data_IF_359668766451
#
_entry.id   IF_359668766451
#
_cell.length_a   1.000
_cell.length_b   1.000
_cell.length_c   1.000
_cell.angle_alpha   90.00
_cell.angle_beta   90.00
_cell.angle_gamma   90.00
#
_symmetry.space_group_name_H-M   'P 1'
#
loop_
_entity.id
_entity.type
_entity.pdbx_description
1 polymer ?
#
# COMPACT_ATOMS: atom_id res chain seq x y z
N UNK A 1 -24.23 10.55 -42.61
CA UNK A 1 -24.30 8.63 -42.91
C UNK A 1 -23.95 8.41 -41.85
N UNK A 2 -22.56 8.26 -41.46
CA UNK A 2 -21.56 7.67 -40.39
C UNK A 2 -21.75 7.62 -38.70
N UNK A 3 -22.42 8.93 -38.62
CA UNK A 3 -22.66 8.77 -37.26
C UNK A 3 -23.41 8.00 -36.43
N UNK A 4 -24.83 7.80 -37.47
CA UNK A 4 -26.15 7.21 -36.71
C UNK A 4 -25.83 5.72 -36.64
N UNK A 5 -24.44 5.13 -37.24
CA UNK A 5 -24.68 3.69 -37.54
C UNK A 5 -23.18 3.44 -36.41
N UNK A 6 -22.72 4.04 -35.77
CA UNK A 6 -22.06 3.85 -34.65
C UNK A 6 -22.57 4.12 -33.22
N UNK A 7 -23.21 4.36 -33.53
CA UNK A 7 -24.43 4.83 -31.94
C UNK A 7 -24.94 3.74 -31.94
N UNK A 8 -25.22 3.35 -32.91
CA UNK A 8 -26.03 1.96 -32.67
C UNK A 8 -25.13 0.69 -32.12
N UNK A 9 -23.94 0.69 -32.87
CA UNK A 9 -23.33 -0.68 -32.44
C UNK A 9 -22.62 -0.65 -31.27
N UNK A 10 -22.40 0.52 -30.58
CA UNK A 10 -22.26 1.00 -29.12
C UNK A 10 -23.42 0.70 -28.13
N UNK A 11 -24.16 0.78 -28.40
CA UNK A 11 -25.90 0.70 -28.02
C UNK A 11 -25.74 -0.61 -27.54
N UNK A 12 -25.83 -1.46 -28.87
CA UNK A 12 -26.23 -3.08 -28.83
C UNK A 12 -25.12 -3.47 -28.48
N UNK A 13 -24.01 -2.89 -27.80
CA UNK A 13 -22.43 -4.26 -27.55
C UNK A 13 -22.53 -3.54 -26.15
N UNK A 14 -22.74 -2.27 -25.54
CA UNK A 14 -23.80 -1.89 -24.05
C UNK A 14 -24.67 -3.18 -23.42
N UNK A 15 -26.02 -3.13 -24.55
CA UNK A 15 -26.74 -3.54 -23.53
C UNK A 15 -26.17 -5.44 -23.97
N UNK A 16 -25.32 -5.72 -24.65
CA UNK A 16 -25.13 -7.35 -24.18
C UNK A 16 -23.70 -7.64 -23.27
N UNK A 17 -23.30 -6.57 -23.08
CA UNK A 17 -22.52 -6.41 -21.44
C UNK A 17 -22.85 -6.39 -20.62
N UNK A 18 -24.21 -5.63 -20.40
CA UNK A 18 -25.17 -5.81 -19.03
C UNK A 18 -26.04 -7.13 -18.99
N UNK A 19 -26.16 -8.01 -20.37
CA UNK A 19 -26.82 -8.80 -19.90
C UNK A 19 -26.27 -9.81 -19.98
N UNK A 20 -24.72 -10.50 -20.19
CA UNK A 20 -23.51 -11.37 -19.88
C UNK A 20 -23.16 -10.78 -18.14
N UNK A 21 -22.75 -9.87 -17.62
CA UNK A 21 -23.05 -8.85 -16.16
C UNK A 21 -24.03 -9.74 -15.56
N UNK A 22 -25.50 -9.38 -16.14
CA UNK A 22 -26.45 -10.13 -15.33
C UNK A 22 -26.24 -11.89 -15.22
N UNK A 23 -26.36 -12.44 -16.24
CA UNK A 23 -26.20 -13.15 -16.37
C UNK A 23 -24.94 -14.26 -15.02
N UNK A 24 -24.36 -13.43 -15.36
CA UNK A 24 -22.68 -14.01 -14.30
C UNK A 24 -23.44 -13.62 -12.95
N UNK A 25 -23.50 -12.61 -12.66
CA UNK A 25 -24.71 -12.20 -11.10
C UNK A 25 -25.63 -13.58 -11.09
N UNK A 26 -26.74 -13.87 -12.01
CA UNK A 26 -27.65 -14.80 -11.31
C UNK A 26 -26.88 -16.36 -11.13
N UNK A 27 -25.80 -16.55 -12.00
CA UNK A 27 -24.77 -18.08 -12.10
C UNK A 27 -24.23 -17.70 -10.27
N UNK A 28 -23.52 -16.95 -10.03
CA UNK A 28 -22.78 -17.15 -9.20
C UNK A 28 -22.88 -15.63 -8.05
N UNK A 29 -23.71 -15.12 -8.02
CA UNK A 29 -24.49 -14.05 -7.35
C UNK A 29 -23.55 -12.64 -7.03
N UNK A 30 -22.24 -12.80 -7.45
CA UNK A 30 -21.57 -11.42 -7.99
C UNK A 30 -20.50 -11.88 -9.13
N UNK A 31 -20.05 -10.52 -9.76
CA UNK A 31 -18.72 -11.17 -10.78
C UNK A 31 -17.85 -9.63 -10.77
N UNK A 32 -16.85 -10.16 -10.63
CA UNK A 32 -15.82 -8.85 -11.03
C UNK A 32 -15.44 -8.05 -12.43
N UNK A 33 -15.52 -7.29 -12.37
CA UNK A 33 -14.83 -6.34 -13.53
C UNK A 33 -13.86 -5.69 -12.98
N UNK A 34 -12.57 -5.66 -13.76
CA UNK A 34 -11.76 -4.92 -14.09
C UNK A 34 -11.26 -4.14 -15.05
N UNK A 35 -11.16 -2.71 -14.84
CA UNK A 35 -11.48 -1.65 -15.54
C UNK A 35 -9.43 -1.33 -15.83
N UNK A 36 -9.47 -0.97 -16.76
CA UNK A 36 -7.83 -0.60 -17.75
C UNK A 36 -8.20 0.87 -18.15
N UNK A 37 -6.87 1.85 -17.22
CA UNK A 37 -6.83 2.70 -18.32
C UNK A 37 -6.58 3.22 -19.63
N UNK A 38 -7.31 4.27 -20.12
CA UNK A 38 -7.38 4.07 -21.47
C UNK A 38 -6.35 6.04 -21.93
N UNK A 39 -6.23 6.24 -22.71
CA UNK A 39 -5.78 7.40 -23.13
C UNK A 39 -6.46 8.60 -22.98
N UNK A 40 -7.95 8.38 -22.80
CA UNK A 40 -8.84 9.28 -22.43
C UNK A 40 -9.25 9.37 -20.88
N UNK A 41 -8.96 8.79 -20.52
CA UNK A 41 -9.30 8.16 -19.10
C UNK A 41 -7.96 7.13 -18.34
N UNK A 42 -7.04 8.29 -17.76
CA UNK A 42 -5.84 8.04 -16.66
C UNK A 42 -6.25 7.22 -15.65
N UNK A 43 -5.54 7.39 -14.73
CA UNK A 43 -5.46 6.68 -13.48
C UNK A 43 -5.09 4.98 -13.26
N UNK A 44 -4.66 4.33 -11.72
CA UNK A 44 -4.39 3.22 -11.95
C UNK A 44 -5.49 2.34 -12.27
N UNK A 45 -5.47 0.99 -12.99
CA UNK A 45 -6.40 0.20 -12.98
C UNK A 45 -7.17 0.05 -11.76
N UNK A 46 -8.49 -0.79 -11.93
CA UNK A 46 -8.88 -0.95 -10.89
C UNK A 46 -10.15 -2.10 -11.19
N UNK A 47 -10.69 -2.88 -10.30
CA UNK A 47 -11.77 -3.56 -10.30
C UNK A 47 -12.90 -3.38 -8.84
N UNK A 48 -13.89 -4.12 -9.70
CA UNK A 48 -15.07 -4.08 -8.70
C UNK A 48 -15.87 -4.70 -8.84
N UNK A 49 -17.13 -5.24 -7.41
CA UNK A 49 -17.70 -6.51 -7.55
C UNK A 49 -19.20 -5.75 -8.23
N UNK A 50 -20.12 -6.52 -8.64
CA UNK A 50 -21.53 -6.44 -9.21
C UNK A 50 -21.97 -7.07 -8.55
N UNK A 51 -23.08 -6.98 -8.38
CA UNK A 51 -23.91 -8.08 -7.59
C UNK A 51 -24.06 -8.35 -6.44
N UNK A 52 -23.66 -7.92 -5.42
CA UNK A 52 -23.47 -7.94 -4.25
C UNK A 52 -24.62 -6.48 -3.71
N UNK A 53 -25.36 -5.79 -3.93
CA UNK A 53 -26.41 -4.91 -4.14
C UNK A 53 -27.55 -5.34 -4.49
N UNK A 54 -27.80 -6.75 -5.06
CA UNK A 54 -28.95 -7.94 -4.86
C UNK A 54 -29.24 -8.37 -3.76
N UNK A 55 -28.00 -8.32 -2.80
CA UNK A 55 -27.95 -8.94 -1.34
C UNK A 55 -28.00 -8.50 -0.21
N UNK A 56 -28.60 -7.02 -0.60
CA UNK A 56 -28.61 -5.88 0.14
C UNK A 56 -27.15 -5.46 0.76
N UNK A 57 -25.96 -5.76 0.21
CA UNK A 57 -24.55 -5.53 0.30
C UNK A 57 -23.80 -4.15 0.06
N UNK A 58 -22.64 -3.46 0.35
CA UNK A 58 -22.16 -2.92 -0.30
C UNK A 58 -21.25 -3.41 -1.63
N UNK A 59 -21.39 -2.85 -2.69
CA UNK A 59 -20.09 -3.49 -4.12
C UNK A 59 -18.95 -3.14 -3.40
N UNK A 60 -17.96 -4.03 -3.36
CA UNK A 60 -16.87 -3.66 -3.08
C UNK A 60 -15.94 -3.20 -4.63
N UNK A 61 -14.70 -2.78 -4.35
CA UNK A 61 -14.00 -1.95 -5.26
C UNK A 61 -12.14 -1.90 -4.40
N UNK A 62 -11.49 -2.12 -5.66
CA UNK A 62 -9.97 -1.83 -5.10
C UNK A 62 -9.26 -1.35 -6.46
N UNK A 63 -8.59 -0.86 -6.13
CA UNK A 63 -7.48 0.06 -7.13
C UNK A 63 -5.81 -0.10 -7.13
N UNK A 64 -4.99 0.08 -8.08
CA UNK A 64 -3.83 -0.21 -7.98
C UNK A 64 -3.22 -1.66 -8.15
N UNK A 65 -3.97 -2.60 -8.33
CA UNK A 65 -3.51 -3.86 -8.03
C UNK A 65 -4.00 -4.64 -9.43
N UNK A 66 -2.69 -5.48 -10.06
CA UNK A 66 -2.82 -6.11 -10.85
C UNK A 66 -4.07 -7.15 -11.33
N UNK A 67 -5.16 -6.85 -12.35
CA UNK A 67 -6.28 -7.71 -12.16
C UNK A 67 -6.55 -8.99 -11.59
N UNK A 68 -5.77 -9.63 -11.68
CA UNK A 68 -5.80 -11.35 -11.19
C UNK A 68 -5.22 -11.15 -9.51
N UNK A 69 -4.71 -10.07 -8.94
CA UNK A 69 -4.75 -9.86 -7.70
C UNK A 69 -6.05 -9.79 -7.07
N UNK A 70 -6.69 -8.60 -7.42
CA UNK A 70 -7.55 -7.66 -7.18
C UNK A 70 -9.06 -8.40 -7.30
N UNK A 71 -8.56 -9.47 -8.07
CA UNK A 71 -9.88 -10.33 -8.61
C UNK A 71 -10.18 -11.56 -8.01
N UNK A 72 -9.32 -11.39 -7.12
CA UNK A 72 -9.20 -12.88 -6.02
C UNK A 72 -9.05 -12.27 -4.74
N UNK A 73 -8.90 -11.16 -4.40
CA UNK A 73 -9.21 -10.66 -3.17
C UNK A 73 -10.56 -10.06 -2.86
N UNK A 74 -10.84 -9.12 -4.04
CA UNK A 74 -12.54 -8.93 -4.12
C UNK A 74 -13.69 -9.92 -3.93
N UNK A 75 -13.23 -11.17 -4.70
CA UNK A 75 -13.84 -12.18 -4.31
C UNK A 75 -13.85 -12.97 -3.15
N UNK A 76 -12.68 -13.11 -2.43
CA UNK A 76 -12.74 -13.84 -1.24
C UNK A 76 -13.12 -12.56 -0.07
N UNK A 77 -13.06 -11.63 -0.42
CA UNK A 77 -13.87 -10.25 0.95
C UNK A 77 -14.88 -10.33 0.52
N UNK A 78 -15.98 -10.36 -0.80
CA UNK A 78 -17.34 -10.75 -1.05
C UNK A 78 -17.49 -12.31 -0.50
N UNK A 79 -17.13 -12.90 -0.70
CA UNK A 79 -17.05 -14.62 0.13
C UNK A 79 -17.49 -14.50 1.51
N UNK A 80 -16.34 -13.78 2.37
CA UNK A 80 -16.42 -13.62 3.65
C UNK A 80 -17.66 -12.62 3.87
N UNK A 81 -17.70 -11.43 3.74
CA UNK A 81 -18.87 -10.43 3.61
C UNK A 81 -20.59 -11.47 3.49
N UNK A 82 -20.55 -12.01 2.56
CA UNK A 82 -21.64 -12.91 2.22
C UNK A 82 -21.98 -13.57 3.57
N UNK A 83 -20.80 -14.36 3.50
CA UNK A 83 -20.95 -15.87 4.74
C UNK A 83 -21.37 -14.95 6.06
N UNK A 84 -20.74 -13.89 6.49
CA UNK A 84 -21.11 -13.31 8.03
C UNK A 84 -22.32 -12.56 7.75
N UNK A 85 -23.12 -12.05 6.32
CA UNK A 85 -24.29 -11.20 6.44
C UNK A 85 -23.56 -9.82 7.27
N UNK A 86 -22.81 -9.27 7.02
CA UNK A 86 -22.45 -8.37 7.86
C UNK A 86 -21.44 -7.38 6.78
N UNK A 87 -22.19 -6.21 6.50
CA UNK A 87 -21.74 -5.37 5.55
C UNK A 87 -20.79 -4.57 6.27
N UNK A 88 -19.00 -4.35 5.77
CA UNK A 88 -18.07 -3.82 5.82
C UNK A 88 -18.32 -2.41 6.26
N UNK A 89 -17.38 -2.13 6.87
CA UNK A 89 -17.50 -0.42 7.71
C UNK A 89 -16.19 0.55 7.55
N UNK A 90 -15.91 1.72 7.51
CA UNK A 90 -14.79 2.41 7.41
C UNK A 90 -14.13 2.00 8.35
N UNK A 91 -12.69 1.45 8.38
CA UNK A 91 -11.93 1.32 9.40
C UNK A 91 -11.97 -0.24 9.59
N UNK A 92 -12.27 -0.99 9.26
CA UNK A 92 -12.45 -2.53 9.31
C UNK A 92 -11.46 -3.36 8.77
N UNK A 93 -10.56 -4.19 9.18
CA UNK A 93 -9.20 -4.80 9.18
C UNK A 93 -9.75 -5.90 8.38
N UNK A 94 -9.09 -6.34 7.04
CA UNK A 94 -9.13 -7.52 6.20
C UNK A 94 -8.06 -7.99 6.34
N UNK A 95 -7.79 -9.24 7.04
CA UNK A 95 -6.61 -9.71 7.57
C UNK A 95 -6.75 -11.39 7.24
N UNK A 96 -5.39 -11.98 6.86
CA UNK A 96 -5.10 -12.91 6.21
C UNK A 96 -5.87 -13.61 4.34
N UNK A 97 -5.65 -12.25 4.11
CA UNK A 97 -6.30 -12.31 2.58
C UNK A 97 -4.89 -12.58 1.92
N UNK A 98 -3.54 -11.61 2.07
CA UNK A 98 -2.53 -11.28 1.80
C UNK A 98 -1.19 -12.12 2.05
N UNK A 99 -0.36 -13.05 1.59
CA UNK A 99 0.56 -13.59 2.03
C UNK A 99 1.82 -13.10 3.44
N UNK A 100 1.53 -11.84 2.95
CA UNK A 100 2.22 -11.68 4.48
C UNK A 100 1.32 -10.69 5.30
N UNK A 101 0.73 -11.25 5.63
CA UNK A 101 -0.61 -10.71 6.19
C UNK A 101 -0.62 -9.24 6.52
N UNK A 102 -0.55 -8.38 5.81
CA UNK A 102 -0.53 -6.98 6.15
C UNK A 102 -1.96 -6.41 5.90
N UNK A 103 -2.56 -6.21 6.93
CA UNK A 103 -4.26 -5.85 7.21
C UNK A 103 -4.47 -5.27 5.46
N UNK A 104 -5.33 -5.27 4.94
CA UNK A 104 -6.11 -4.28 4.39
C UNK A 104 -7.06 -3.27 5.46
N UNK A 105 -7.80 -2.12 4.54
CA UNK A 105 -8.54 -1.77 5.35
C UNK A 105 -9.69 -0.93 4.83
N UNK A 106 -10.57 -1.04 4.81
CA UNK A 106 -11.98 -0.27 4.16
C UNK A 106 -12.64 0.84 4.62
N UNK A 107 -12.71 1.31 3.64
CA UNK A 107 -13.53 2.66 3.27
C UNK A 107 -14.46 2.47 2.51
N UNK A 108 -15.85 3.41 3.49
CA UNK A 108 -16.94 3.87 2.91
C UNK A 108 -16.73 4.36 1.41
N UNK A 109 -17.24 4.43 0.27
CA UNK A 109 -17.19 5.11 -0.90
C UNK A 109 -18.09 6.29 -1.03
N UNK A 110 -17.64 7.56 -1.32
CA UNK A 110 -18.25 8.78 -1.43
C UNK A 110 -18.47 9.13 -2.46
N UNK A 111 -17.29 8.64 -3.53
CA UNK A 111 -17.20 8.63 -5.02
C UNK A 111 -17.82 7.44 -5.48
N UNK A 112 -18.94 7.46 -6.22
CA UNK A 112 -18.78 5.81 -6.96
C UNK A 112 -18.89 6.00 -8.53
N UNK A 113 -18.65 6.79 -9.14
CA UNK A 113 -18.53 7.73 -10.46
C UNK A 113 -17.93 6.06 -11.36
N UNK A 114 -16.82 5.12 -10.71
CA UNK A 114 -15.87 4.38 -11.27
C UNK A 114 -16.93 3.81 -11.91
N UNK A 115 -18.14 3.10 -10.73
CA UNK A 115 -18.99 1.68 -10.91
C UNK A 115 -19.98 1.79 -11.95
N UNK A 116 -19.50 2.09 -13.07
CA UNK A 116 -20.45 1.90 -14.50
C UNK A 116 -21.25 1.11 -14.30
N UNK A 117 -21.08 -0.60 -14.60
CA UNK A 117 -21.78 -1.43 -14.46
C UNK A 117 -22.85 -1.71 -13.44
N UNK A 118 -22.60 -1.43 -12.38
CA UNK A 118 -23.42 -1.03 -10.97
C UNK A 118 -24.66 -0.56 -11.63
N UNK A 119 -24.53 0.83 -11.86
CA UNK A 119 -25.44 1.90 -12.41
C UNK A 119 -26.31 1.04 -13.44
N UNK A 120 -25.34 0.35 -14.29
CA UNK A 120 -26.24 0.14 -15.63
C UNK A 120 -27.20 -1.20 -15.44
N UNK A 121 -26.73 -2.18 -14.18
CA UNK A 121 -27.35 -2.85 -13.72
C UNK A 121 -28.68 -2.41 -12.84
N UNK A 122 -28.45 -1.98 -12.23
CA UNK A 122 -29.35 -1.49 -10.60
C UNK A 122 -29.96 -0.36 -10.69
N UNK A 123 -29.80 0.86 -11.82
CA UNK A 123 -29.64 1.86 -11.84
C UNK A 123 -29.10 3.02 -10.93
N UNK A 124 -28.57 2.37 -9.97
CA UNK A 124 -28.15 3.66 -8.65
C UNK A 124 -26.70 2.39 -8.28
N UNK A 125 -25.88 3.02 -7.91
CA UNK A 125 -25.20 2.37 -6.75
C UNK A 125 -25.49 2.81 -5.09
N UNK A 126 -25.87 2.07 -4.66
CA UNK A 126 -26.83 2.48 -3.38
C UNK A 126 -26.09 2.08 -2.27
N UNK A 127 -24.83 1.68 -2.33
CA UNK A 127 -23.41 1.47 -1.43
C UNK A 127 -21.91 0.88 -1.58
N UNK A 128 -21.12 1.17 -1.57
CA UNK A 128 -19.94 0.65 -2.56
C UNK A 128 -18.74 0.91 -1.08
N UNK A 129 -18.26 0.23 -0.90
CA UNK A 129 -16.83 0.09 0.02
C UNK A 129 -15.67 0.10 -0.89
N UNK A 130 -14.39 0.80 -0.67
CA UNK A 130 -13.09 0.62 -1.11
C UNK A 130 -12.38 -0.89 0.08
N UNK A 131 -11.49 -1.49 -0.92
CA UNK A 131 -10.64 -2.23 0.08
C UNK A 131 -9.61 -1.72 -0.19
N UNK A 132 -8.50 -0.92 1.08
CA UNK A 132 -7.86 -0.44 0.39
C UNK A 132 -6.65 -0.82 0.73
N UNK A 133 -4.98 -1.28 0.23
CA UNK A 133 -4.09 -1.87 0.30
C UNK A 133 -2.96 -0.79 1.02
N UNK A 134 -2.17 -0.87 1.99
CA UNK A 134 -1.02 -0.23 2.48
C UNK A 134 0.68 -0.26 1.95
N UNK A 135 1.39 0.16 1.79
CA UNK A 135 2.47 0.08 1.38
C UNK A 135 3.13 -1.45 1.73
N UNK A 136 4.39 -1.67 1.66
CA UNK A 136 5.34 -2.60 2.07
C UNK A 136 5.84 -2.59 3.37
N UNK A 137 5.69 -1.12 3.88
CA UNK A 137 6.10 -1.27 5.94
C UNK A 137 4.31 -1.10 6.14
N UNK A 138 3.53 -1.21 5.91
CA UNK A 138 1.99 -1.15 6.51
C UNK A 138 1.28 -0.11 6.39
N UNK A 139 2.05 1.15 5.92
CA UNK A 139 1.60 2.50 5.84
C UNK A 139 0.82 2.65 5.02
N UNK A 140 -0.85 3.09 5.20
CA UNK A 140 -1.89 3.50 3.84
C UNK A 140 -1.93 4.92 3.83
N UNK A 141 -2.08 4.78 2.74
CA UNK A 141 -2.22 6.53 1.96
C UNK A 141 -2.95 7.59 2.88
N UNK A 142 -3.76 7.47 3.98
CA UNK A 142 -3.82 8.38 4.46
C UNK A 142 -2.79 8.69 5.71
N UNK A 143 -2.22 8.06 6.04
CA UNK A 143 -1.36 8.06 7.00
C UNK A 143 0.47 8.98 6.69
N UNK A 144 0.96 9.39 7.93
CA UNK A 144 1.77 10.38 7.22
C UNK A 144 3.26 9.36 7.03
N UNK A 145 3.91 10.11 5.86
CA UNK A 145 5.28 9.27 5.31
C UNK A 145 4.28 7.80 4.87
N UNK A 146 3.37 7.57 4.20
CA UNK A 146 3.17 6.69 3.18
C UNK A 146 3.93 6.84 2.07
N UNK A 147 4.08 5.68 1.25
CA UNK A 147 4.76 6.08 0.12
C UNK A 147 4.25 5.93 -1.13
N UNK A 148 2.95 5.61 -0.66
CA UNK A 148 1.31 5.77 -2.15
C UNK A 148 0.95 7.08 -2.04
N UNK A 149 1.08 7.17 -3.29
CA UNK A 149 0.03 8.36 -3.79
C UNK A 149 -1.69 8.06 -4.88
N UNK A 150 -1.59 9.03 -4.88
CA UNK A 150 -3.31 8.64 -5.13
C UNK A 150 -3.21 8.58 -7.19
N UNK A 151 -1.80 8.10 -7.65
CA UNK A 151 -1.70 7.60 -8.97
C UNK A 151 -1.66 6.36 -8.64
N UNK A 152 -1.25 5.81 -7.63
CA UNK A 152 -1.01 3.97 -7.08
C UNK A 152 -2.57 3.89 -6.44
N UNK A 153 -2.85 4.44 -5.78
CA UNK A 153 -4.62 3.78 -5.11
C UNK A 153 -4.83 5.81 -5.29
N UNK A 154 -6.21 5.87 -5.43
CA UNK A 154 -7.04 7.12 -5.14
C UNK A 154 -8.12 6.37 -3.62
N UNK A 155 -8.27 6.96 -2.90
CA UNK A 155 -8.74 7.21 -2.26
C UNK A 155 -10.74 8.26 -2.40
N UNK A 156 -11.57 6.70 -2.37
CA UNK A 156 -13.33 7.43 -2.72
C UNK A 156 -13.86 8.03 -1.89
N UNK A 157 -13.51 7.39 -1.11
CA UNK A 157 -13.99 7.95 0.35
C UNK A 157 -13.38 8.86 1.39
N UNK A 158 -13.90 9.28 2.81
CA UNK A 158 -13.09 9.47 3.92
C UNK A 158 -12.41 8.16 4.61
N UNK A 159 -11.65 8.35 4.99
CA UNK A 159 -10.81 7.32 5.44
C UNK A 159 -10.95 7.39 6.97
N UNK A 160 -10.54 6.16 7.60
CA UNK A 160 -10.78 6.35 9.42
C UNK A 160 -9.11 7.50 9.58
N UNK A 161 -9.34 7.66 11.11
CA UNK A 161 -8.14 8.44 11.67
C UNK A 161 -6.99 7.83 11.49
N UNK A 162 -6.05 8.82 11.03
CA UNK A 162 -4.68 8.72 10.77
C UNK A 162 -4.12 7.85 12.32
N UNK A 163 -3.04 6.59 11.90
CA UNK A 163 -2.46 5.72 13.04
C UNK A 163 -1.11 6.82 13.48
N UNK A 164 -0.84 7.17 14.47
CA UNK A 164 0.10 7.69 15.03
C UNK A 164 1.57 6.77 14.34
N UNK A 165 2.26 7.59 13.60
CA UNK A 165 3.41 6.90 13.28
C UNK A 165 4.39 7.47 13.29
N UNK A 166 5.69 7.05 13.55
CA UNK A 166 6.61 6.84 14.36
C UNK A 166 8.57 7.26 13.70
N UNK A 167 8.22 7.52 12.70
CA UNK A 167 9.29 7.31 11.67
C UNK A 167 10.40 8.33 11.93
N UNK A 168 11.91 7.84 12.37
CA UNK A 168 12.88 8.66 12.28
C UNK A 168 12.88 10.12 11.10
N UNK A 169 13.25 11.14 11.89
CA UNK A 169 13.31 12.28 11.84
C UNK A 169 14.19 12.25 10.48
N UNK A 170 13.65 13.33 9.24
CA UNK A 170 15.04 13.49 7.76
C UNK A 170 15.95 14.11 8.46
N UNK A 171 17.24 13.69 8.21
CA UNK A 171 18.44 13.97 8.62
C UNK A 171 18.51 14.86 7.23
N UNK A 172 19.26 16.44 7.82
CA UNK A 172 19.22 17.32 6.44
C UNK A 172 20.66 17.19 5.90
N UNK A 173 21.13 15.64 5.21
CA UNK A 173 22.46 15.59 4.83
C UNK A 173 22.23 15.12 3.20
N UNK A 174 23.26 15.33 2.57
CA UNK A 174 23.51 14.80 1.42
C UNK A 174 24.25 13.87 1.06
N UNK A 175 25.63 14.44 1.46
CA UNK A 175 26.78 13.51 1.49
C UNK A 175 27.01 12.67 2.49
N UNK A 176 28.04 11.57 2.31
CA UNK A 176 28.79 11.10 3.65
C UNK A 176 29.07 11.65 4.47
N UNK A 177 30.17 13.15 3.96
CA UNK A 177 30.46 13.67 4.58
C UNK A 177 29.46 14.47 5.40
N UNK A 178 28.65 15.40 4.99
CA UNK A 178 27.60 15.98 6.13
C UNK A 178 27.09 14.97 7.06
N UNK A 179 26.59 13.59 6.96
CA UNK A 179 26.32 12.67 7.62
C UNK A 179 26.92 12.46 9.06
N UNK A 180 28.60 12.56 8.57
CA UNK A 180 30.00 12.49 9.21
C UNK A 180 29.69 13.07 10.68
N UNK A 181 29.92 14.48 10.18
CA UNK A 181 29.88 15.97 10.25
C UNK A 181 28.26 16.05 11.58
N UNK A 182 27.25 15.71 11.20
CA UNK A 182 25.83 15.68 12.13
C UNK A 182 26.18 14.82 13.13
N UNK A 183 26.82 13.55 13.17
CA UNK A 183 26.68 12.20 13.73
C UNK A 183 27.74 12.24 14.64
N UNK A 184 28.91 12.71 14.05
CA UNK A 184 30.49 12.97 14.96
C UNK A 184 30.05 14.37 16.12
N UNK A 185 29.20 15.11 16.33
CA UNK A 185 28.87 16.08 17.26
C UNK A 185 28.46 15.22 18.00
N UNK A 186 27.05 14.39 17.92
CA UNK A 186 26.19 13.73 19.02
C UNK A 186 26.94 12.43 19.90
N UNK A 187 26.65 12.69 21.25
CA UNK A 187 26.59 11.68 22.18
C UNK A 187 26.24 10.94 21.84
N UNK A 188 26.76 9.03 22.26
CA UNK A 188 26.03 7.86 22.17
C UNK A 188 25.00 8.21 23.10
N UNK A 189 23.70 7.39 22.15
CA UNK A 189 22.48 7.42 22.84
C UNK A 189 22.13 6.04 22.95
N UNK A 190 21.43 5.82 24.05
CA UNK A 190 20.00 4.69 23.95
C UNK A 190 18.97 4.47 24.17
N UNK A 191 18.04 3.80 23.56
CA UNK A 191 16.91 3.48 23.50
C UNK A 191 16.29 2.52 25.00
N UNK A 192 17.05 2.36 26.08
CA UNK A 192 17.16 1.78 27.48
C UNK A 192 16.93 2.97 28.42
N UNK A 193 16.24 4.17 28.07
CA UNK A 193 16.66 4.94 28.87
C UNK A 193 14.91 5.51 29.28
N UNK A 194 14.60 5.01 30.40
CA UNK A 194 13.22 4.27 30.97
C UNK A 194 12.23 5.51 31.39
N UNK A 195 12.24 6.62 31.11
CA UNK A 195 11.02 7.35 31.21
C UNK A 195 10.73 8.67 30.28
N UNK A 196 9.94 8.43 29.67
CA UNK A 196 8.89 9.84 28.79
C UNK A 196 9.57 9.98 27.71
N UNK A 197 10.51 9.26 26.89
CA UNK A 197 10.69 9.40 25.56
C UNK A 197 9.74 8.46 24.57
N UNK A 198 9.42 8.82 23.71
CA UNK A 198 8.35 8.92 22.39
C UNK A 198 8.93 8.05 21.41
N UNK A 199 8.62 6.89 20.96
CA UNK A 199 8.76 5.88 20.12
C UNK A 199 9.36 6.40 18.82
N UNK A 200 9.19 8.14 18.56
CA UNK A 200 9.98 9.02 17.47
C UNK A 200 11.56 8.79 17.87
N UNK A 201 11.64 9.21 19.33
CA UNK A 201 12.98 9.53 19.54
C UNK A 201 14.00 8.14 19.55
N UNK A 202 13.13 6.57 19.69
CA UNK A 202 13.89 5.76 19.65
C UNK A 202 14.99 5.58 18.43
N UNK A 203 13.69 5.81 17.41
CA UNK A 203 14.02 5.66 16.25
C UNK A 203 14.72 6.62 15.53
N UNK A 204 14.72 8.27 15.75
CA UNK A 204 15.99 8.93 15.63
C UNK A 204 17.31 8.29 16.32
N UNK A 205 17.62 7.44 17.43
CA UNK A 205 18.76 6.87 17.79
C UNK A 205 19.31 5.57 16.68
N UNK A 206 18.17 5.16 16.46
CA UNK A 206 18.38 3.92 15.61
C UNK A 206 19.06 4.57 14.10
N UNK A 207 18.67 5.60 13.98
CA UNK A 207 18.63 6.33 12.56
C UNK A 207 20.62 6.83 12.95
N UNK A 208 20.58 7.39 14.11
CA UNK A 208 22.00 7.69 14.60
C UNK A 208 23.16 6.56 14.91
N UNK A 209 22.83 5.15 15.23
CA UNK A 209 23.61 4.04 15.03
C UNK A 209 23.62 3.23 13.62
N UNK A 210 22.70 3.54 12.70
CA UNK A 210 22.76 2.99 11.39
C UNK A 210 24.27 4.09 10.41
N UNK A 211 23.75 5.11 10.84
CA UNK A 211 24.47 6.87 10.19
C UNK A 211 25.96 6.16 10.74
N UNK A 212 25.83 5.83 12.14
CA UNK A 212 27.57 5.58 12.09
C UNK A 212 28.32 4.69 11.02
N UNK A 213 27.53 3.42 11.21
CA UNK A 213 27.94 2.35 10.47
C UNK A 213 28.12 2.94 9.60
N UNK A 214 26.92 3.62 8.79
CA UNK A 214 27.77 4.08 7.10
C UNK A 214 28.80 4.87 7.03
N UNK A 215 28.74 5.55 8.38
CA UNK A 215 30.11 6.90 8.02
C UNK A 215 31.41 5.79 8.38
N UNK A 216 31.54 5.04 9.23
CA UNK A 216 32.76 4.29 9.06
C UNK A 216 32.86 3.39 8.05
N UNK A 217 32.08 2.55 7.27
CA UNK A 217 32.27 2.10 5.57
C UNK A 217 32.65 2.69 5.04
N UNK A 218 31.94 4.30 4.69
CA UNK A 218 32.35 5.42 3.79
C UNK A 218 34.09 5.79 3.70
N UNK A 219 34.23 5.81 5.24
CA UNK A 219 35.59 6.43 5.99
C UNK A 219 36.36 5.18 5.48
N UNK A 220 36.22 4.05 5.67
CA UNK A 220 36.84 2.85 4.64
C UNK A 220 37.08 2.78 3.45
N UNK A 221 36.51 2.98 2.43
CA UNK A 221 36.66 3.20 1.61
C UNK A 221 37.24 4.60 0.72
N UNK A 222 36.55 5.88 1.00
CA UNK A 222 36.82 7.10 0.72
C UNK A 222 38.00 7.65 0.41
N UNK A 223 38.86 7.49 2.47
CA UNK A 223 40.16 7.40 2.71
C UNK A 223 39.76 8.90 3.83
N UNK A 224 40.50 10.27 3.28
CA UNK A 224 40.22 11.43 3.42
C UNK A 224 39.49 12.47 3.11
N UNK A 225 38.20 11.90 2.18
CA UNK A 225 37.50 12.49 1.65
C UNK A 225 35.99 11.92 1.35
N UNK A 226 35.30 12.19 2.01
CA UNK A 226 33.43 11.26 2.11
C UNK A 226 32.69 12.32 0.72
N UNK A 227 33.29 12.64 -0.35
CA UNK A 227 32.42 13.58 -1.45
C UNK A 227 30.98 12.51 -1.90
N UNK A 228 30.53 11.46 -1.84
CA UNK A 228 29.73 10.86 -2.18
C UNK A 228 28.27 11.06 -1.90
N UNK A 229 27.52 10.78 -2.79
CA UNK A 229 26.30 10.72 -1.92
C UNK A 229 25.80 9.78 -1.08
N UNK A 230 25.11 9.98 -0.32
CA UNK A 230 24.40 8.99 0.99
C UNK A 230 23.71 8.04 0.11
N UNK A 231 22.70 8.01 -0.75
CA UNK A 231 22.28 6.70 -1.45
C UNK A 231 23.03 5.76 -2.25
N UNK A 232 24.57 6.93 -2.58
CA UNK A 232 25.46 5.18 -3.37
C UNK A 232 25.90 4.60 -2.11
N UNK A 233 26.91 5.86 -1.23
CA UNK A 233 27.19 4.83 0.43
C UNK A 233 26.26 3.99 0.44
N UNK A 234 25.11 3.77 1.07
CA UNK A 234 24.20 2.97 1.67
C UNK A 234 24.03 2.21 0.98
N UNK A 235 23.75 2.32 -0.94
CA UNK A 235 23.38 1.18 -1.97
C UNK A 235 24.83 -0.19 -1.72
N UNK A 236 25.91 0.51 -1.98
CA UNK A 236 27.06 0.15 -2.06
C UNK A 236 27.65 -1.25 -0.69
N UNK A 237 27.17 -0.11 0.41
CA UNK A 237 26.92 -0.76 1.99
C UNK A 237 26.10 -1.96 2.14
N UNK A 238 24.96 -2.04 1.19
CA UNK A 238 23.79 -3.34 1.39
C UNK A 238 24.19 -4.50 0.50
N UNK A 239 24.43 -3.94 -0.40
CA UNK A 239 25.28 -4.81 -1.08
C UNK A 239 27.21 -6.02 -1.09
N UNK A 240 27.52 -5.02 -0.48
CA UNK A 240 28.23 -5.61 0.85
C UNK A 240 27.97 -6.12 1.98
N UNK A 241 27.38 -5.71 2.29
CA UNK A 241 26.22 -6.92 3.49
C UNK A 241 26.21 -8.39 3.21
N UNK A 242 25.46 -8.21 1.72
CA UNK A 242 25.15 -9.30 1.11
C UNK A 242 26.33 -10.60 0.92
N UNK A 243 27.44 -10.01 0.52
CA UNK A 243 28.75 -10.62 0.20
C UNK A 243 29.08 -11.07 1.70
N UNK A 244 28.94 -10.56 2.88
CA UNK A 244 29.12 -10.56 3.92
C UNK A 244 28.52 -11.77 5.00
N UNK A 245 26.96 -11.74 4.05
CA UNK A 245 26.01 -12.92 4.56
C UNK A 245 26.77 -14.27 3.77
N UNK A 246 26.78 -13.97 2.50
CA UNK A 246 27.01 -15.58 2.06
C UNK A 246 28.11 -16.02 2.87
N UNK A 247 29.57 -14.84 3.41
CA UNK A 247 30.55 -15.60 3.54
C UNK A 247 30.40 -15.84 5.26
N UNK A 248 29.34 -15.55 5.83
CA UNK A 248 29.05 -15.88 6.94
C UNK A 248 28.05 -17.52 6.85
N UNK A 249 27.49 -17.51 5.89
CA UNK A 249 26.54 -18.43 5.87
C UNK A 249 25.19 -18.22 7.08
N UNK A 250 25.09 -16.66 6.95
CA UNK A 250 23.56 -16.32 7.27
C UNK A 250 22.88 -16.09 6.02
N UNK A 251 20.97 -16.51 6.27
CA UNK A 251 20.05 -16.26 5.11
C UNK A 251 20.02 -14.93 4.96
N UNK A 252 19.99 -14.10 4.01
CA UNK A 252 19.86 -12.75 3.92
C UNK A 252 18.48 -12.52 3.71
N UNK A 253 17.56 -13.59 2.94
CA UNK A 253 16.44 -13.10 3.05
C UNK A 253 15.70 -13.28 4.64
N UNK A 254 15.81 -14.21 5.07
CA UNK A 254 15.34 -14.42 6.34
C UNK A 254 16.03 -13.05 7.33
N UNK A 255 16.89 -12.81 7.22
CA UNK A 255 17.52 -11.43 7.82
C UNK A 255 16.40 -10.23 7.65
N UNK A 256 16.59 -10.21 6.63
CA UNK A 256 15.42 -8.85 6.07
C UNK A 256 14.16 -8.85 6.42
N UNK A 257 13.84 -10.33 5.99
CA UNK A 257 11.71 -10.45 6.50
C UNK A 257 12.00 -9.93 8.39
N UNK A 258 12.78 -10.43 8.60
CA UNK A 258 12.64 -10.20 10.51
C UNK A 258 13.40 -8.75 10.72
N UNK A 259 14.00 -8.02 9.46
CA UNK A 259 14.58 -6.44 10.17
C UNK A 259 13.27 -5.52 9.54
N UNK A 260 11.97 -6.24 8.30
CA UNK A 260 10.64 -5.63 8.48
C UNK A 260 9.65 -5.77 8.89
N UNK A 261 9.64 -6.60 10.10
CA UNK A 261 9.00 -6.56 11.30
C UNK A 261 8.88 -6.10 12.41
N UNK A 262 10.15 -5.78 12.71
CA UNK A 262 10.91 -5.17 13.44
C UNK A 262 10.71 -3.61 12.98
N UNK A 263 11.60 -3.36 11.68
CA UNK A 263 10.98 -1.93 11.50
C UNK A 263 9.60 -1.63 11.84
N UNK A 264 8.45 -2.06 11.45
CA UNK A 264 7.28 -2.41 11.59
C UNK A 264 6.30 -1.96 13.01
N UNK A 265 6.89 -2.89 13.66
CA UNK A 265 6.63 -2.66 14.84
C UNK A 265 7.24 -1.25 15.45
N UNK A 266 8.40 -0.99 15.30
CA UNK A 266 9.24 0.11 15.38
C UNK A 266 8.64 1.57 14.53
N UNK A 267 7.57 1.60 14.05
CA UNK A 267 7.23 3.29 12.95
C UNK A 267 5.74 3.20 13.58
N UNK A 268 5.27 1.65 14.65
CA UNK A 268 3.76 1.63 14.62
C UNK A 268 4.03 1.69 16.61
N UNK A 269 5.04 2.23 17.04
CA UNK A 269 5.19 1.87 18.61
C UNK A 269 4.86 1.06 18.73
N UNK A 270 5.26 -0.04 18.54
CA UNK A 270 4.59 -1.67 19.33
C UNK A 270 5.49 -2.89 20.04
N UNK A 271 7.00 -1.77 20.24
CA UNK A 271 8.38 -2.04 20.93
C UNK A 271 8.32 -1.69 22.23
#
# INVERSE_FOLDING_TARGET
MGQKHSHGAVAEMRAAAIADTRAKVAEHGWTVIGVFPTPDRRGPNFAYTVGLSARGLPELAIYGLHTQIAHSLLNEVARRMVESGVALQTGDRIERVLVDDVPLVTVAMTDTTDLNMVRECYGAVAAAVQVVWPDGAGVLPWEDGSRLTDDDQPVRGRPPAARPLYHANRLPVTTAQELADLIGEQPKQTTLTREGTGPRRDNDIRAGWAGRALVAYATHLGGSSLTEEVETAASDLLCDMRHLFDALGVDWEAAVTRSDDHYRGEIFGEV
#
